data_IF_642197222092
#
_entry.id   IF_642197222092
#
_cell.length_a   1.000
_cell.length_b   1.000
_cell.length_c   1.000
_cell.angle_alpha   90.00
_cell.angle_beta   90.00
_cell.angle_gamma   90.00
#
_symmetry.space_group_name_H-M   'P 1'
#
loop_
_entity.id
_entity.type
_entity.pdbx_description
1 polymer ?
#
# COMPACT_ATOMS: atom_id res chain seq x y z
N UNK A 1 -19.46 11.59 -18.88
CA UNK A 1 -19.11 11.08 -18.48
C UNK A 1 -18.93 10.88 -18.50
N UNK A 2 -18.12 10.98 -18.26
CA UNK A 2 -17.98 10.58 -18.35
C UNK A 2 -17.36 10.15 -17.70
N UNK A 3 -16.56 10.56 -18.04
CA UNK A 3 -15.66 10.05 -17.33
C UNK A 3 -15.49 10.31 -17.22
N UNK A 4 -15.34 10.82 -17.00
CA UNK A 4 -14.37 11.02 -16.21
C UNK A 4 -14.33 11.31 -15.51
N UNK A 5 -14.86 11.82 -15.49
CA UNK A 5 -14.94 11.67 -14.89
C UNK A 5 -14.36 11.21 -14.41
N UNK A 6 -14.41 11.33 -13.66
CA UNK A 6 -13.90 10.24 -13.32
C UNK A 6 -12.44 10.44 -13.09
N UNK A 7 -12.35 11.04 -13.48
CA UNK A 7 -10.76 11.00 -13.89
C UNK A 7 -9.98 11.76 -13.17
N UNK A 8 -9.18 11.08 -11.98
CA UNK A 8 -8.36 11.81 -11.53
C UNK A 8 -8.56 12.16 -9.91
N UNK A 9 -10.02 11.89 -9.46
CA UNK A 9 -10.29 12.16 -8.06
C UNK A 9 -10.25 10.76 -7.56
N UNK A 10 -9.67 10.98 -6.20
CA UNK A 10 -9.90 9.50 -5.51
C UNK A 10 -10.58 9.70 -4.16
N UNK A 11 -10.97 8.73 -4.40
CA UNK A 11 -11.77 8.35 -2.90
C UNK A 11 -10.49 8.65 -1.78
N UNK A 12 -11.43 9.36 -0.87
CA UNK A 12 -10.67 10.41 0.36
C UNK A 12 -11.08 9.97 1.67
N UNK A 13 -10.46 9.64 2.67
CA UNK A 13 -10.92 9.17 4.04
C UNK A 13 -10.17 10.25 4.48
N UNK A 14 -10.74 11.31 4.69
CA UNK A 14 -10.45 12.33 5.65
C UNK A 14 -9.37 12.53 7.05
N UNK A 15 -8.44 12.88 7.33
CA UNK A 15 -8.48 13.20 8.93
C UNK A 15 -9.61 13.09 10.08
N UNK A 16 -8.89 12.82 10.98
CA UNK A 16 -10.33 12.74 12.02
C UNK A 16 -11.56 11.64 11.37
N UNK A 17 -11.23 10.81 10.67
CA UNK A 17 -12.30 10.23 9.78
C UNK A 17 -11.68 8.71 10.53
N UNK A 18 -12.27 7.77 11.07
CA UNK A 18 -11.83 6.36 11.36
C UNK A 18 -13.00 5.28 10.75
N UNK A 19 -12.59 4.26 9.71
CA UNK A 19 -13.13 3.78 9.08
C UNK A 19 -13.02 1.91 9.82
N UNK A 20 -13.74 0.97 9.74
CA UNK A 20 -13.43 -0.14 10.29
C UNK A 20 -14.62 -0.89 9.26
N UNK A 21 -14.26 -1.97 8.80
CA UNK A 21 -14.70 -3.05 7.54
C UNK A 21 -14.03 -2.88 6.43
N UNK A 22 -14.20 -3.92 5.56
CA UNK A 22 -13.49 -3.78 3.95
C UNK A 22 -14.25 -2.97 3.40
N UNK A 23 -13.53 -2.12 2.36
CA UNK A 23 -14.15 -1.84 1.12
C UNK A 23 -13.51 -2.18 -0.39
N UNK A 24 -14.04 -2.68 -1.53
CA UNK A 24 -14.10 -2.97 -2.34
C UNK A 24 -14.36 -1.82 -3.29
N UNK A 25 -12.95 -1.31 -4.39
CA UNK A 25 -13.20 -0.26 -5.72
C UNK A 25 -12.03 -0.76 -6.35
N UNK A 26 -12.82 0.25 -7.94
CA UNK A 26 -12.09 0.13 -8.90
C UNK A 26 -10.66 1.34 -8.54
N UNK A 27 -11.29 2.22 -7.96
CA UNK A 27 -10.82 3.39 -8.19
C UNK A 27 -9.39 3.46 -7.30
N UNK A 28 -9.16 4.89 -7.13
CA UNK A 28 -7.98 5.08 -6.77
C UNK A 28 -7.95 5.91 -5.07
N UNK A 29 -7.47 5.82 -3.97
CA UNK A 29 -7.98 6.07 -2.69
C UNK A 29 -6.65 6.83 -2.08
N UNK A 30 -7.04 8.40 -1.47
CA UNK A 30 -6.14 8.42 -0.91
C UNK A 30 -6.47 8.72 0.94
N UNK A 31 -5.70 7.98 2.51
CA UNK A 31 -6.14 7.61 3.34
C UNK A 31 -5.05 8.60 4.39
N UNK A 32 -5.98 9.40 4.52
CA UNK A 32 -5.25 10.85 5.81
C UNK A 32 -5.77 10.32 7.02
N UNK A 33 -6.92 9.88 7.14
CA UNK A 33 -7.41 9.43 8.55
C UNK A 33 -6.78 7.99 8.66
N UNK A 34 -7.79 7.07 9.35
CA UNK A 34 -7.36 5.61 9.95
C UNK A 34 -8.35 4.90 9.32
N UNK A 35 -8.07 3.51 9.04
CA UNK A 35 -8.88 2.36 8.26
C UNK A 35 -8.14 1.66 9.57
N UNK A 36 -9.21 0.72 9.86
CA UNK A 36 -9.08 -0.85 10.04
C UNK A 36 -9.88 -2.00 9.43
N UNK A 37 -9.40 -2.39 8.97
CA UNK A 37 -10.11 -3.80 8.04
C UNK A 37 -9.19 -3.86 6.82
N UNK A 38 -9.39 -3.71 5.57
CA UNK A 38 -9.45 -4.53 4.10
C UNK A 38 -9.52 -2.90 3.17
N UNK A 39 -8.62 -2.69 1.98
CA UNK A 39 -9.08 -2.08 0.71
C UNK A 39 -8.60 -3.33 0.11
N UNK A 40 -9.74 -3.28 -1.36
CA UNK A 40 -8.98 -3.76 -2.51
C UNK A 40 -9.37 -2.70 -3.52
N UNK A 41 -8.68 -2.88 -3.99
CA UNK A 41 -9.04 -1.65 -5.06
C UNK A 41 -7.77 -2.24 -6.32
N UNK A 42 -8.24 -1.77 -7.86
CA UNK A 42 -7.26 -1.89 -9.21
C UNK A 42 -6.68 -0.48 -9.23
N UNK A 43 -6.71 0.03 -8.55
CA UNK A 43 -5.98 1.33 -8.55
C UNK A 43 -5.13 1.39 -7.70
N UNK A 44 -4.76 2.56 -7.27
CA UNK A 44 -3.72 3.38 -6.27
C UNK A 44 -3.80 3.96 -5.20
N UNK A 45 -3.06 3.66 -3.56
CA UNK A 45 -3.11 3.71 -2.56
C UNK A 45 -2.93 4.39 -2.41
N UNK A 46 -2.87 5.78 -1.45
CA UNK A 46 -2.06 6.62 -1.32
C UNK A 46 -1.92 6.90 0.32
N UNK A 47 -1.45 6.61 1.27
CA UNK A 47 -1.36 7.03 2.43
C UNK A 47 -0.39 7.93 3.34
N UNK A 48 -1.89 9.08 3.52
CA UNK A 48 -0.76 10.19 3.88
C UNK A 48 0.00 10.42 5.16
N UNK A 49 0.68 11.36 5.22
CA UNK A 49 1.73 11.48 6.96
C UNK A 49 0.78 11.12 8.06
N UNK A 50 -0.65 11.44 8.07
CA UNK A 50 -1.35 11.28 9.17
C UNK A 50 -2.18 10.10 8.99
N UNK A 51 -2.42 9.30 7.80
CA UNK A 51 -2.94 8.06 7.63
C UNK A 51 -2.47 6.67 8.78
N UNK A 52 -3.46 6.02 8.96
CA UNK A 52 -2.64 4.83 9.60
C UNK A 52 -3.52 3.64 9.50
N UNK A 53 -3.02 2.40 8.48
CA UNK A 53 -4.09 1.44 8.28
C UNK A 53 -3.27 0.28 9.09
N UNK A 54 -4.16 -0.55 9.74
CA UNK A 54 -4.34 -1.90 10.59
C UNK A 54 -5.15 -2.71 9.59
N UNK A 55 -4.53 -3.71 8.86
CA UNK A 55 -5.07 -4.74 7.96
C UNK A 55 -4.41 -4.70 6.71
N UNK A 56 -5.42 -5.17 6.29
CA UNK A 56 -4.72 -6.07 4.49
C UNK A 56 -5.02 -4.38 3.24
N UNK A 57 -4.28 -4.68 2.64
CA UNK A 57 -3.89 -4.41 1.38
C UNK A 57 -3.89 -4.76 0.39
N UNK A 58 -4.68 -4.67 -0.76
CA UNK A 58 -4.03 -5.42 -2.08
C UNK A 58 -5.03 -4.25 -3.28
N UNK A 59 -3.69 -3.85 -4.31
CA UNK A 59 -3.64 -2.95 -5.24
C UNK A 59 -2.94 -2.91 -5.96
N UNK A 60 -2.99 -2.17 -7.04
CA UNK A 60 -1.48 -2.36 -8.07
C UNK A 60 -0.93 -1.16 -7.35
N UNK A 61 -1.19 0.01 -6.93
CA UNK A 61 0.38 1.04 -6.44
C UNK A 61 0.27 1.56 -5.22
N UNK A 62 0.89 1.53 -4.80
CA UNK A 62 0.68 2.73 -3.10
C UNK A 62 1.93 3.17 -3.01
N UNK A 63 1.59 4.45 -2.12
CA UNK A 63 2.37 5.34 -1.80
C UNK A 63 2.45 5.03 -0.39
N UNK A 64 3.20 5.30 0.59
CA UNK A 64 2.93 5.31 1.61
C UNK A 64 4.12 6.39 2.71
N UNK A 65 3.36 7.33 3.14
CA UNK A 65 3.99 8.25 4.14
C UNK A 65 3.49 7.93 5.48
N UNK A 66 2.70 7.93 6.26
CA UNK A 66 2.01 7.58 7.20
C UNK A 66 2.53 5.83 7.87
N UNK A 67 1.35 5.38 8.46
CA UNK A 67 1.70 4.01 9.04
C UNK A 67 1.01 2.85 8.12
N UNK A 68 1.29 2.06 8.32
CA UNK A 68 0.88 1.00 8.05
C UNK A 68 1.39 -0.33 8.66
N UNK A 69 0.27 -1.35 9.28
CA UNK A 69 0.50 -2.21 10.05
C UNK A 69 -0.15 -3.33 9.53
N UNK A 70 -0.16 -4.68 8.99
CA UNK A 70 -0.66 -5.77 8.49
C UNK A 70 0.13 -6.54 6.83
N UNK A 71 -0.45 -6.25 6.25
CA UNK A 71 -0.37 -7.55 4.60
C UNK A 71 -0.97 -6.57 3.65
N UNK A 72 0.35 -5.98 2.86
CA UNK A 72 0.20 -5.39 1.96
C UNK A 72 0.44 -6.38 0.20
N UNK A 73 -0.58 -6.22 -0.35
CA UNK A 73 -0.45 -6.66 -1.90
C UNK A 73 -0.29 -5.52 -2.68
N UNK A 74 1.08 -5.60 -3.47
CA UNK A 74 0.86 -4.43 -4.26
C UNK A 74 1.48 -4.91 -5.48
N UNK A 75 0.61 -4.93 -6.35
CA UNK A 75 0.83 -5.74 -8.04
C UNK A 75 2.12 -5.00 -8.95
N UNK A 76 2.12 -3.96 -8.68
CA UNK A 76 2.79 -2.72 -9.67
C UNK A 76 4.02 -2.31 -8.71
N UNK A 77 3.65 -1.42 -7.90
CA UNK A 77 4.92 -0.92 -7.56
C UNK A 77 4.91 -0.02 -6.06
N UNK A 78 5.30 -0.42 -5.19
CA UNK A 78 5.05 0.00 -3.35
C UNK A 78 6.32 1.42 -3.46
N UNK A 79 5.99 2.55 -3.04
CA UNK A 79 6.62 3.64 -2.86
C UNK A 79 6.75 3.76 -1.14
N UNK A 80 8.10 4.00 -0.49
CA UNK A 80 7.92 4.32 0.76
C UNK A 80 8.56 5.65 0.99
N UNK A 81 8.03 6.70 1.71
CA UNK A 81 8.55 7.97 1.68
C UNK A 81 8.82 8.38 2.91
N UNK A 82 10.02 8.98 3.30
CA UNK A 82 10.85 9.19 4.17
C UNK A 82 10.48 9.07 5.94
N UNK A 83 8.75 9.51 5.92
CA UNK A 83 8.50 9.72 7.10
C UNK A 83 7.54 8.14 7.28
N UNK A 84 7.36 7.26 6.23
CA UNK A 84 6.43 6.02 6.17
C UNK A 84 7.37 5.12 7.32
N UNK A 85 6.09 4.32 8.29
CA UNK A 85 6.20 3.60 9.03
C UNK A 85 5.66 2.33 8.42
N UNK A 86 6.20 1.08 8.08
CA UNK A 86 5.63 0.18 7.52
C UNK A 86 5.68 -1.01 8.46
N UNK A 87 5.15 -1.95 9.07
CA UNK A 87 5.08 -3.15 9.69
C UNK A 87 4.42 -4.62 9.33
N UNK A 88 4.79 -5.91 9.19
CA UNK A 88 4.04 -6.87 8.89
C UNK A 88 4.90 -7.74 7.63
N UNK A 89 3.90 -7.65 6.43
CA UNK A 89 4.63 -8.43 5.04
C UNK A 89 3.79 -7.42 4.13
N UNK A 90 4.83 -7.95 3.23
CA UNK A 90 4.63 -7.20 1.71
C UNK A 90 4.85 -7.81 0.82
N UNK A 91 4.30 -7.86 -0.18
CA UNK A 91 4.51 -8.43 -1.76
C UNK A 91 3.90 -7.67 -2.63
N UNK A 92 5.32 -7.63 -3.39
CA UNK A 92 4.90 -6.17 -4.34
C UNK A 92 6.08 -6.85 -5.66
N UNK A 93 5.47 -6.27 -6.66
CA UNK A 93 6.25 -6.18 -7.64
C UNK A 93 7.59 -5.01 -7.98
N UNK A 94 7.86 -4.02 -7.45
CA UNK A 94 8.85 -3.39 -7.04
C UNK A 94 8.57 -1.99 -6.23
N UNK A 95 10.32 -2.05 -5.18
CA UNK A 95 9.84 -1.63 -4.63
C UNK A 95 10.90 -0.26 -4.42
N UNK A 96 10.27 1.04 -4.07
CA UNK A 96 10.77 2.57 -4.30
C UNK A 96 10.85 2.70 -2.60
N UNK A 97 12.20 2.69 -1.63
CA UNK A 97 12.60 3.28 -0.35
C UNK A 97 13.24 4.51 -0.31
N UNK A 98 12.29 5.73 0.22
CA UNK A 98 13.50 6.65 0.62
C UNK A 98 14.30 6.55 1.61
N UNK A 99 15.23 7.11 1.53
CA UNK A 99 15.76 7.76 3.12
C UNK A 99 15.32 7.99 4.30
N UNK A 100 15.24 7.15 5.26
CA UNK A 100 14.09 7.38 6.71
C UNK A 100 13.10 6.71 6.98
N UNK A 101 12.65 6.17 5.81
CA UNK A 101 11.50 5.01 5.74
C UNK A 101 12.03 3.85 6.89
N UNK A 102 11.02 3.67 8.13
CA UNK A 102 10.82 2.86 8.41
C UNK A 102 10.30 1.45 8.06
N UNK A 103 10.97 0.53 7.47
CA UNK A 103 10.84 -0.36 6.46
C UNK A 103 10.67 -1.88 7.49
N UNK A 104 9.78 -2.39 8.61
CA UNK A 104 9.82 -3.47 9.54
C UNK A 104 9.09 -4.63 9.15
N UNK A 105 8.89 -4.99 7.72
CA UNK A 105 8.37 -6.03 6.73
C UNK A 105 8.81 -7.20 5.98
N UNK A 106 8.23 -8.29 6.24
CA UNK A 106 8.70 -9.47 5.45
C UNK A 106 8.18 -9.01 4.05
N UNK A 107 9.37 -9.01 3.29
CA UNK A 107 8.99 -8.09 1.85
C UNK A 107 9.57 -9.88 1.01
N UNK A 108 8.48 -9.78 -0.22
CA UNK A 108 8.62 -11.05 -0.74
C UNK A 108 8.30 -10.27 -2.12
N UNK A 109 9.19 -10.28 -3.33
CA UNK A 109 9.10 -9.71 -4.61
C UNK A 109 8.30 -10.35 -5.51
N UNK A 110 7.33 -9.81 -6.41
CA UNK A 110 6.83 -10.62 -7.36
C UNK A 110 7.25 -10.27 -8.69
N UNK A 111 7.31 -11.74 -9.63
CA UNK A 111 7.68 -11.23 -10.96
C UNK A 111 7.08 -12.35 -11.91
N UNK A 112 6.24 -12.35 -13.12
CA UNK A 112 6.03 -13.02 -13.52
C UNK A 112 5.82 -14.62 -13.07
N UNK A 113 7.67 -15.16 -13.27
CA UNK A 113 7.41 -16.54 -13.49
C UNK A 113 8.22 -16.92 -12.12
N UNK A 114 9.05 -15.94 -11.66
CA UNK A 114 10.21 -15.51 -10.75
C UNK A 114 10.29 -15.29 -9.71
N UNK A 115 9.01 -15.42 -8.85
CA UNK A 115 8.67 -14.63 -7.57
C UNK A 115 9.40 -15.58 -6.61
N UNK A 116 9.26 -16.83 -6.78
CA UNK A 116 9.79 -17.76 -5.49
C UNK A 116 11.20 -17.45 -5.27
N UNK A 117 11.50 -17.79 -6.59
CA UNK A 117 13.09 -17.42 -6.93
C UNK A 117 13.78 -16.11 -6.27
N UNK A 118 13.00 -15.24 -6.73
CA UNK A 118 13.34 -13.60 -6.19
C UNK A 118 12.94 -13.71 -4.66
N UNK A 119 11.80 -14.48 -3.81
CA UNK A 119 11.93 -14.29 -2.57
C UNK A 119 12.70 -14.93 -1.74
N UNK A 120 12.92 -15.83 -2.38
CA UNK A 120 14.65 -16.66 -1.43
C UNK A 120 15.56 -16.34 -1.86
N UNK A 121 16.15 -15.67 -2.91
CA UNK A 121 17.39 -14.51 -3.14
C UNK A 121 17.46 -13.83 -1.93
N UNK A 122 16.54 -13.21 -1.88
CA UNK A 122 16.18 -11.91 -0.80
C UNK A 122 16.50 -12.18 0.85
N UNK A 123 16.04 -13.27 0.80
CA UNK A 123 15.76 -14.04 2.61
C UNK A 123 17.16 -14.40 2.42
N UNK A 124 17.96 -15.24 1.51
CA UNK A 124 19.31 -15.64 1.86
C UNK A 124 20.54 -14.28 1.94
N UNK A 125 19.87 -13.02 1.42
CA UNK A 125 20.84 -11.87 1.49
C UNK A 125 20.58 -10.82 2.30
N UNK A 126 19.51 -11.14 3.21
CA UNK A 126 19.05 -10.54 4.28
C UNK A 126 19.73 -10.50 5.80
#
# INVERSE_FOLDING_TARGET
MKNNELNGQPNRIEKNTKIKGDIVSEADFRIDGTLEGSIKTSGKVVIGKDGVIKGVIDCAFADIEGKFNGKLDVKESLSLKSMCQLDGEVVIGKLIVESGAIFNAKCSMRSASDVKSISEKIEKTA
#
